data_IF_424050431942
#
_entry.id   IF_424050431942
#
_cell.length_a   1.000
_cell.length_b   1.000
_cell.length_c   1.000
_cell.angle_alpha   90.00
_cell.angle_beta   90.00
_cell.angle_gamma   90.00
#
_symmetry.space_group_name_H-M   'P 1'
#
loop_
_entity.id
_entity.type
_entity.pdbx_description
1 polymer ?
#
# COMPACT_ATOMS: atom_id res chain seq x y z
N UNK A 1 -2.24 -41.77 0.89
CA UNK A 1 -1.65 -41.70 -0.48
C UNK A 1 -0.43 -41.35 -0.19
N UNK A 2 0.85 -41.75 -0.43
CA UNK A 2 2.00 -41.75 -0.17
C UNK A 2 2.93 -41.35 -1.24
N UNK A 3 3.77 -40.51 -0.95
CA UNK A 3 4.45 -39.59 -2.77
C UNK A 3 6.03 -40.12 -2.15
N UNK A 4 6.96 -40.95 -2.26
CA UNK A 4 8.40 -41.41 -2.10
C UNK A 4 9.19 -40.80 -3.20
N UNK A 5 9.73 -39.79 -2.98
CA UNK A 5 10.80 -39.38 -4.48
C UNK A 5 12.00 -39.96 -4.11
N UNK A 6 12.71 -41.05 -4.81
CA UNK A 6 14.36 -41.72 -4.39
C UNK A 6 14.85 -40.84 -5.65
N UNK A 7 15.85 -40.29 -5.78
CA UNK A 7 17.33 -40.30 -6.82
C UNK A 7 18.05 -39.77 -5.91
N UNK A 8 19.25 -40.10 -5.85
CA UNK A 8 20.55 -40.43 -6.66
C UNK A 8 21.53 -39.54 -6.99
N UNK A 9 22.45 -39.66 -6.70
CA UNK A 9 23.79 -38.96 -6.37
C UNK A 9 24.39 -38.82 -7.80
N UNK A 10 25.31 -37.86 -8.56
CA UNK A 10 26.54 -37.97 -8.88
C UNK A 10 27.67 -37.06 -8.21
N UNK A 11 28.88 -37.42 -7.74
CA UNK A 11 30.05 -37.12 -7.54
C UNK A 11 30.39 -35.95 -8.33
N UNK A 12 30.83 -34.95 -8.14
CA UNK A 12 32.18 -34.51 -8.70
C UNK A 12 33.41 -33.56 -7.48
N UNK A 13 34.75 -34.44 -7.90
CA UNK A 13 35.54 -33.71 -7.33
C UNK A 13 36.23 -33.30 -6.85
N UNK A 14 37.19 -33.29 -5.83
CA UNK A 14 37.89 -32.30 -4.96
C UNK A 14 39.06 -31.66 -5.93
N UNK A 15 39.42 -30.19 -5.86
CA UNK A 15 40.87 -29.50 -6.03
C UNK A 15 40.79 -28.58 -5.21
N UNK A 16 41.70 -28.38 -4.41
CA UNK A 16 42.12 -27.05 -3.83
C UNK A 16 43.63 -26.84 -3.50
N UNK A 17 44.28 -26.14 -2.93
CA UNK A 17 44.77 -25.04 -3.89
C UNK A 17 45.65 -24.71 -3.70
N UNK A 18 46.36 -23.78 -4.64
CA UNK A 18 48.15 -23.21 -5.22
C UNK A 18 47.82 -22.29 -4.61
N UNK A 19 48.92 -21.56 -3.55
CA UNK A 19 49.54 -19.79 -3.26
C UNK A 19 50.06 -19.25 -4.25
N UNK A 20 49.49 -18.04 -4.93
CA UNK A 20 50.12 -17.11 -6.10
C UNK A 20 50.28 -15.59 -5.61
N UNK A 21 51.34 -15.31 -4.62
CA UNK A 21 51.45 -13.70 -4.39
C UNK A 21 51.68 -13.06 -5.79
N UNK A 22 51.59 -12.33 -5.88
CA UNK A 22 51.61 -10.87 -6.68
C UNK A 22 50.76 -9.53 -6.79
N UNK A 23 51.39 -8.83 -6.01
CA UNK A 23 50.93 -7.40 -5.42
C UNK A 23 51.33 -6.51 -6.42
N UNK A 24 50.41 -6.15 -7.56
CA UNK A 24 50.31 -5.14 -8.94
C UNK A 24 49.73 -4.39 -8.46
N UNK A 25 50.10 -2.88 -7.63
CA UNK A 25 49.48 -1.60 -7.68
C UNK A 25 49.13 -0.92 -9.56
N UNK A 26 48.16 -1.20 -9.45
CA UNK A 26 47.19 -0.86 -10.73
C UNK A 26 46.72 0.61 -10.58
N UNK A 27 47.62 1.65 -10.77
CA UNK A 27 47.02 2.64 -10.53
C UNK A 27 45.26 3.55 -11.16
N UNK A 28 44.40 3.53 -10.49
CA UNK A 28 43.15 3.88 -11.25
C UNK A 28 43.31 4.74 -11.17
N UNK A 29 42.66 5.38 -13.03
CA UNK A 29 42.84 6.70 -12.97
C UNK A 29 41.47 6.82 -12.76
N UNK A 30 41.26 8.16 -12.09
CA UNK A 30 40.13 8.56 -11.00
C UNK A 30 39.59 9.44 -12.90
N UNK A 31 38.34 9.02 -13.34
CA UNK A 31 37.47 9.71 -14.04
C UNK A 31 35.91 9.07 -13.19
N UNK A 32 35.62 9.52 -12.52
CA UNK A 32 34.34 9.75 -11.92
C UNK A 32 33.73 10.36 -13.21
N UNK A 33 33.51 10.04 -14.34
CA UNK A 33 32.31 9.83 -14.71
C UNK A 33 31.06 9.94 -13.58
N UNK A 34 30.57 10.83 -13.19
CA UNK A 34 29.00 10.80 -12.58
C UNK A 34 28.40 10.41 -13.69
N UNK A 35 28.16 9.57 -13.76
CA UNK A 35 26.93 9.22 -14.82
C UNK A 35 25.81 9.57 -13.85
N UNK A 36 25.58 10.82 -14.13
CA UNK A 36 24.28 11.32 -13.42
C UNK A 36 23.20 10.00 -13.45
N UNK A 37 22.59 9.60 -12.18
CA UNK A 37 22.06 8.98 -11.77
C UNK A 37 20.33 10.10 -12.16
N UNK A 38 19.80 9.54 -13.16
CA UNK A 38 18.88 10.16 -13.54
C UNK A 38 18.19 10.38 -12.34
N UNK A 39 18.11 11.78 -12.33
CA UNK A 39 17.17 11.95 -10.87
C UNK A 39 15.77 11.24 -10.57
N UNK A 40 16.01 10.22 -9.94
CA UNK A 40 14.80 9.65 -9.54
C UNK A 40 13.74 10.93 -9.49
N UNK A 41 12.58 10.54 -9.54
CA UNK A 41 11.63 12.16 -9.67
C UNK A 41 11.50 11.72 -7.85
N UNK A 42 11.95 12.93 -7.31
CA UNK A 42 11.69 12.91 -5.98
C UNK A 42 10.15 13.67 -6.01
N UNK A 43 9.24 12.60 -6.01
CA UNK A 43 7.85 12.80 -5.86
C UNK A 43 7.90 13.34 -4.50
N UNK A 44 7.31 14.69 -4.39
CA UNK A 44 6.85 15.10 -3.52
C UNK A 44 5.96 14.72 -2.40
N UNK A 45 6.22 14.46 -0.76
CA UNK A 45 5.57 13.89 0.19
C UNK A 45 3.49 14.75 0.01
N UNK A 46 2.90 13.82 -0.81
CA UNK A 46 1.30 14.68 -0.66
C UNK A 46 0.72 14.44 0.51
N UNK A 47 0.64 15.88 1.11
CA UNK A 47 -0.23 15.82 2.55
C UNK A 47 -2.06 15.82 2.14
N UNK A 48 -2.76 15.26 2.48
CA UNK A 48 -3.82 15.35 2.25
C UNK A 48 -4.50 15.45 3.61
N UNK A 49 -5.65 16.40 3.64
CA UNK A 49 -6.52 16.44 4.68
C UNK A 49 -7.87 15.81 3.67
N UNK A 50 -8.28 14.89 5.25
CA UNK A 50 -9.61 13.96 4.47
C UNK A 50 -10.83 14.35 5.45
N UNK A 51 -11.67 14.62 5.18
CA UNK A 51 -12.60 14.39 6.03
C UNK A 51 -13.28 13.21 5.93
N UNK A 52 -13.41 12.71 7.33
CA UNK A 52 -13.97 11.48 7.57
C UNK A 52 -15.68 10.91 7.86
N UNK A 53 -15.77 10.15 7.56
CA UNK A 53 -16.82 9.23 7.72
C UNK A 53 -17.86 9.67 8.98
N UNK A 54 -19.06 9.42 9.39
CA UNK A 54 -20.09 10.21 8.89
C UNK A 54 -20.15 11.51 8.40
N UNK A 55 -20.58 12.40 7.13
CA UNK A 55 -20.52 13.82 6.95
C UNK A 55 -20.73 14.30 8.13
N UNK A 56 -20.22 15.34 8.01
CA UNK A 56 -20.41 16.45 9.63
C UNK A 56 -19.84 16.36 10.45
N UNK A 57 -19.45 14.83 11.03
CA UNK A 57 -18.96 14.44 11.94
C UNK A 57 -17.37 15.91 12.57
N UNK A 58 -17.12 16.30 11.73
CA UNK A 58 -15.99 17.34 11.88
C UNK A 58 -14.61 16.64 12.42
N UNK A 59 -14.62 15.04 11.96
CA UNK A 59 -13.22 14.54 11.84
C UNK A 59 -12.57 14.39 10.79
N UNK A 60 -11.15 15.22 10.73
CA UNK A 60 -10.07 15.08 9.77
C UNK A 60 -8.85 14.29 9.94
N UNK A 61 -8.62 13.52 8.59
CA UNK A 61 -7.67 12.69 8.49
C UNK A 61 -6.56 13.79 8.20
N UNK A 62 -5.16 13.50 8.55
CA UNK A 62 -4.39 14.06 7.95
C UNK A 62 -3.22 13.43 7.74
N UNK A 63 -3.13 13.54 6.42
CA UNK A 63 -2.29 12.05 6.11
C UNK A 63 -0.54 12.82 4.74
N UNK A 64 -0.02 11.67 5.32
CA UNK A 64 1.30 12.34 4.12
C UNK A 64 1.53 10.65 3.70
N UNK A 65 1.07 10.98 2.17
CA UNK A 65 1.63 10.03 1.21
C UNK A 65 2.38 9.83 0.57
N UNK A 66 3.22 8.52 0.28
CA UNK A 66 3.93 8.89 -0.57
C UNK A 66 4.25 8.23 -1.69
N UNK A 67 4.28 8.48 -2.58
CA UNK A 67 4.10 7.73 -4.07
C UNK A 67 4.69 6.46 -4.40
N UNK A 68 3.89 5.50 -4.55
CA UNK A 68 4.31 4.25 -5.04
C UNK A 68 5.10 4.33 -6.36
N UNK A 69 3.75 4.57 -7.34
CA UNK A 69 4.57 4.12 -8.51
C UNK A 69 5.90 5.18 -9.31
N UNK A 70 6.49 4.43 -10.02
CA UNK A 70 7.70 5.10 -10.48
C UNK A 70 7.74 6.43 -11.56
N UNK A 71 6.70 6.58 -11.83
CA UNK A 71 5.82 7.05 -12.72
C UNK A 71 5.44 8.64 -12.06
N UNK A 72 5.41 9.56 -13.11
CA UNK A 72 4.38 10.74 -12.38
C UNK A 72 2.78 10.27 -12.06
N UNK A 73 2.18 10.47 -10.70
CA UNK A 73 1.52 10.11 -10.61
C UNK A 73 0.53 11.09 -9.83
N UNK A 74 -1.09 10.99 -9.84
CA UNK A 74 -1.81 11.78 -8.72
C UNK A 74 -2.75 10.85 -8.26
N UNK A 75 -3.03 11.54 -6.20
CA UNK A 75 -4.16 10.82 -5.92
C UNK A 75 -5.34 11.63 -6.05
N UNK A 76 -6.22 11.04 -6.35
CA UNK A 76 -7.29 10.60 -6.26
C UNK A 76 -8.35 9.95 -5.18
N UNK A 77 -9.20 11.35 -5.20
CA UNK A 77 -10.22 11.23 -4.07
C UNK A 77 -11.53 11.00 -4.91
N UNK A 78 -12.03 9.13 -4.46
CA UNK A 78 -13.19 9.17 -4.55
C UNK A 78 -14.49 9.00 -3.35
N UNK A 79 -15.44 9.64 -3.75
CA UNK A 79 -16.61 9.08 -2.53
C UNK A 79 -17.53 8.89 -2.52
N UNK A 80 -18.58 7.66 -2.25
CA UNK A 80 -19.50 7.05 -2.39
C UNK A 80 -20.69 6.65 -1.32
N UNK A 81 -21.77 7.00 -1.98
CA UNK A 81 -22.62 6.58 -0.73
C UNK A 81 -23.17 4.86 -0.49
N UNK A 82 -23.16 4.47 0.44
CA UNK A 82 -23.35 3.27 1.53
C UNK A 82 -24.73 3.03 0.94
N UNK A 83 -24.87 1.71 0.19
CA UNK A 83 -24.12 0.51 -0.46
C UNK A 83 -23.41 1.01 -1.58
N UNK A 84 -22.31 0.46 -1.89
CA UNK A 84 -21.26 0.64 -3.05
C UNK A 84 -20.41 -0.23 -3.88
N UNK A 85 -20.56 -0.49 -4.88
CA UNK A 85 -20.23 -1.34 -5.56
C UNK A 85 -18.71 -1.02 -6.14
N UNK A 86 -17.56 -1.78 -5.82
CA UNK A 86 -15.79 -1.44 -6.62
C UNK A 86 -15.71 -2.06 -6.99
N UNK A 87 -15.08 -1.76 -8.46
CA UNK A 87 -14.66 -2.81 -9.57
C UNK A 87 -12.99 -3.08 -8.85
N UNK A 88 -12.55 -3.51 -8.04
CA UNK A 88 -10.75 -3.67 -7.98
C UNK A 88 -10.56 -5.12 -7.50
N UNK A 89 -9.63 -5.66 -8.24
CA UNK A 89 -8.74 -6.83 -7.94
C UNK A 89 -7.56 -6.71 -7.52
N UNK A 90 -7.31 -8.04 -6.98
CA UNK A 90 -5.44 -7.36 -6.37
C UNK A 90 -4.44 -8.08 -7.61
N UNK A 91 -4.32 -7.46 -8.18
CA UNK A 91 -2.60 -7.65 -9.19
C UNK A 91 -1.25 -7.46 -8.75
N UNK A 92 -0.57 -8.39 -8.96
CA UNK A 92 0.85 -7.92 -8.39
C UNK A 92 0.50 -7.25 -7.07
N UNK A 93 0.08 -7.97 -5.88
CA UNK A 93 -0.33 -7.14 -4.46
C UNK A 93 -0.39 -5.99 -4.62
N UNK A 94 -0.96 -5.21 -5.91
CA UNK A 94 -1.65 -4.04 -6.05
C UNK A 94 -3.44 -4.14 -5.79
N UNK A 95 -3.85 -3.25 -5.24
CA UNK A 95 -5.24 -3.22 -5.47
C UNK A 95 -5.61 -2.44 -6.50
N UNK A 96 -5.76 -3.16 -7.87
CA UNK A 96 -6.27 -2.33 -9.27
C UNK A 96 -7.49 -2.29 -9.56
N UNK A 97 -8.53 -1.15 -10.19
CA UNK A 97 -9.29 -0.92 -10.81
C UNK A 97 -9.19 -1.65 -11.98
N UNK A 98 -10.50 -2.35 -12.17
CA UNK A 98 -10.37 -3.26 -13.30
C UNK A 98 -11.59 -2.54 -14.51
N UNK A 99 -12.48 -2.19 -14.02
CA UNK A 99 -13.52 -1.23 -14.62
C UNK A 99 -13.85 0.48 -14.29
N UNK A 100 -14.10 1.22 -14.80
CA UNK A 100 -14.52 2.74 -14.93
C UNK A 100 -15.81 2.73 -13.69
N UNK A 101 -15.68 3.46 -12.86
CA UNK A 101 -16.49 3.53 -12.33
C UNK A 101 -17.66 4.30 -12.10
N UNK A 102 -18.63 5.12 -11.32
CA UNK A 102 -19.44 5.97 -11.26
C UNK A 102 -18.96 7.07 -10.49
N UNK A 103 -17.94 6.66 -9.53
CA UNK A 103 -16.98 7.93 -8.45
C UNK A 103 -16.10 8.76 -9.27
N UNK A 104 -15.59 8.07 -10.50
CA UNK A 104 -14.45 8.85 -11.48
C UNK A 104 -13.26 7.82 -11.22
N UNK A 105 -13.31 6.96 -10.81
CA UNK A 105 -12.22 5.68 -10.83
C UNK A 105 -12.49 5.53 -12.06
N UNK A 106 -10.35 5.10 -12.44
CA UNK A 106 -10.18 4.68 -14.24
C UNK A 106 -10.02 3.20 -13.94
N UNK A 107 -9.82 2.42 -15.33
CA UNK A 107 -8.71 1.74 -15.59
C UNK A 107 -7.61 1.38 -15.30
N UNK A 108 -7.14 0.93 -13.91
CA UNK A 108 -5.48 0.87 -13.99
C UNK A 108 -5.43 2.10 -12.63
N UNK A 109 -6.33 2.63 -12.17
CA UNK A 109 -6.19 3.76 -10.88
C UNK A 109 -5.72 2.68 -9.92
N UNK A 110 -4.69 2.80 -9.02
CA UNK A 110 -4.34 1.62 -8.09
C UNK A 110 -4.94 2.17 -6.55
N UNK A 111 -5.52 1.32 -6.12
CA UNK A 111 -6.57 1.68 -4.78
C UNK A 111 -5.41 1.57 -3.20
N UNK A 112 -5.14 3.12 -2.57
CA UNK A 112 -3.94 3.18 -1.92
C UNK A 112 -4.45 3.35 -0.63
N UNK A 113 -5.97 4.12 -0.12
CA UNK A 113 -6.47 3.73 1.39
C UNK A 113 -8.29 4.00 1.03
N UNK A 114 -8.65 3.09 2.18
CA UNK A 114 -10.36 3.20 2.16
C UNK A 114 -10.19 3.42 3.72
N UNK A 115 -11.57 4.06 3.81
CA UNK A 115 -11.98 4.52 5.01
C UNK A 115 -12.12 2.60 5.76
N UNK A 116 -12.07 2.29 7.15
CA UNK A 116 -12.58 1.64 7.53
C UNK A 116 -13.09 1.51 9.18
N UNK A 117 -13.85 0.97 9.55
CA UNK A 117 -14.63 0.70 10.86
C UNK A 117 -14.47 -0.10 11.79
N UNK A 118 -13.19 -0.21 12.75
CA UNK A 118 -12.76 -0.78 13.57
C UNK A 118 -13.17 -0.64 15.01
N UNK A 119 -13.55 -1.48 15.72
CA UNK A 119 -14.27 -1.57 17.16
C UNK A 119 -12.40 -1.68 17.92
N UNK A 120 -12.63 -0.63 18.80
CA UNK A 120 -11.43 0.09 19.52
C UNK A 120 -12.14 0.90 20.73
N UNK A 121 -10.84 0.95 21.23
CA UNK A 121 -11.01 1.85 22.37
C UNK A 121 -11.13 3.51 21.91
N UNK A 122 -11.36 3.77 22.63
CA UNK A 122 -11.70 5.80 22.39
C UNK A 122 -9.99 5.98 22.23
N UNK A 123 -9.13 6.36 21.29
CA UNK A 123 -7.94 6.47 21.21
C UNK A 123 -8.33 8.55 22.03
N UNK A 124 -7.85 7.92 23.26
CA UNK A 124 -7.77 9.76 24.45
C UNK A 124 -7.03 9.40 25.22
N UNK A 125 -5.57 10.41 25.07
CA UNK A 125 -5.05 10.37 25.68
C UNK A 125 -4.58 9.88 27.24
N UNK A 126 -3.72 8.39 27.01
CA UNK A 126 -3.21 7.67 28.24
C UNK A 126 -4.26 7.46 29.42
N UNK A 127 -5.06 8.32 30.34
CA UNK A 127 -5.33 7.67 31.43
C UNK A 127 -6.76 7.70 31.31
N UNK A 128 -7.16 8.13 30.38
CA UNK A 128 -8.84 7.59 29.99
C UNK A 128 -8.89 6.46 28.94
N UNK A 129 -8.36 6.06 28.20
CA UNK A 129 -8.23 5.12 27.60
C UNK A 129 -8.55 3.25 28.55
N UNK A 130 -7.33 3.73 29.20
CA UNK A 130 -7.19 2.39 30.30
C UNK A 130 -8.82 1.99 31.27
N UNK A 131 -9.17 3.43 31.62
CA UNK A 131 -10.37 3.29 32.36
C UNK A 131 -11.86 3.27 31.58
N UNK A 132 -12.19 3.19 30.50
CA UNK A 132 -12.45 3.13 29.79
C UNK A 132 -12.54 1.39 28.99
N UNK A 133 -11.29 1.17 29.17
CA UNK A 133 -11.38 -0.19 29.07
C UNK A 133 -12.04 -1.12 29.51
N UNK A 134 -11.34 -1.23 30.58
CA UNK A 134 -12.47 -1.59 32.25
C UNK A 134 -13.73 -1.79 32.32
N UNK A 135 -14.55 -0.21 31.89
CA UNK A 135 -15.87 -0.03 31.72
C UNK A 135 -16.68 -0.79 30.46
N UNK A 136 -15.91 -1.52 29.63
CA UNK A 136 -16.62 -2.18 28.35
C UNK A 136 -16.61 -1.22 27.68
N UNK A 137 -16.02 -0.12 27.60
CA UNK A 137 -16.30 0.85 26.46
C UNK A 137 -15.58 0.84 25.19
N UNK A 138 -16.08 -0.29 24.31
CA UNK A 138 -15.67 -0.64 22.89
C UNK A 138 -16.67 0.75 21.98
N UNK A 139 -16.18 1.45 21.33
CA UNK A 139 -16.96 2.53 20.25
C UNK A 139 -16.06 2.18 18.86
N UNK A 140 -16.80 2.09 17.91
CA UNK A 140 -16.68 2.04 16.73
C UNK A 140 -15.94 3.42 16.27
N UNK A 141 -14.92 3.20 15.95
CA UNK A 141 -14.19 4.04 15.20
C UNK A 141 -13.55 4.26 13.36
N UNK A 142 -13.88 5.37 12.95
CA UNK A 142 -13.20 5.41 11.84
C UNK A 142 -12.39 5.35 11.80
N UNK A 143 -11.21 5.27 10.61
CA UNK A 143 -9.79 5.29 10.54
C UNK A 143 -9.53 5.30 8.99
N UNK A 144 -8.30 6.06 8.26
CA UNK A 144 -8.06 5.05 6.70
C UNK A 144 -7.04 4.37 7.08
N UNK A 145 -7.39 3.04 6.31
CA UNK A 145 -7.06 1.69 6.16
C UNK A 145 -6.02 1.80 4.79
N UNK A 146 -4.39 1.32 4.91
CA UNK A 146 -3.51 1.29 4.23
C UNK A 146 -3.29 0.03 3.58
N UNK A 147 -4.35 0.00 2.09
CA UNK A 147 -4.27 -1.40 1.49
C UNK A 147 -2.88 -1.53 1.09
N UNK A 148 -1.79 -0.68 0.92
CA UNK A 148 -0.92 -0.99 0.34
C UNK A 148 0.50 -1.89 1.60
N UNK A 149 -0.25 -1.91 2.95
CA UNK A 149 0.49 -2.53 4.26
C UNK A 149 0.00 -3.38 4.20
N UNK A 150 -1.25 -3.72 3.53
CA UNK A 150 -2.61 -5.02 4.00
C UNK A 150 -1.60 -6.23 3.64
N UNK A 151 -1.70 -7.46 4.47
CA UNK A 151 -0.56 -8.32 4.33
C UNK A 151 -1.60 -9.31 4.01
N UNK A 152 -2.79 -9.12 3.18
CA UNK A 152 -3.28 -10.17 2.90
C UNK A 152 -4.83 -9.49 1.82
N UNK A 153 -5.22 -9.93 1.15
CA UNK A 153 -5.95 -9.32 0.47
C UNK A 153 -7.40 -8.89 0.84
N UNK A 154 -7.86 -10.27 1.90
CA UNK A 154 -8.79 -10.30 2.98
C UNK A 154 -8.83 -9.32 3.59
N UNK A 155 -7.88 -8.86 4.04
CA UNK A 155 -7.57 -7.46 4.77
C UNK A 155 -8.36 -6.52 4.16
N UNK A 156 -7.87 -6.09 2.71
CA UNK A 156 -8.79 -4.93 2.38
C UNK A 156 -9.74 -5.17 2.25
N UNK A 157 -10.70 -5.92 1.76
CA UNK A 157 -11.83 -6.72 1.48
C UNK A 157 -12.78 -6.54 3.17
N UNK A 158 -11.99 -6.85 3.93
CA UNK A 158 -12.16 -6.46 5.21
C UNK A 158 -12.58 -4.75 5.70
N UNK A 159 -11.67 -4.21 5.38
CA UNK A 159 -11.69 -3.09 4.95
C UNK A 159 -13.23 -2.36 4.83
N UNK A 160 -13.20 -2.37 3.41
CA UNK A 160 -14.07 -2.22 2.41
C UNK A 160 -15.49 -2.56 3.33
N UNK A 161 -16.21 -3.64 3.51
CA UNK A 161 -17.14 -3.93 3.63
C UNK A 161 -17.43 -3.52 5.15
N UNK A 162 -16.45 -3.28 5.96
CA UNK A 162 -16.83 -2.55 7.22
C UNK A 162 -17.15 -1.34 7.32
N UNK A 163 -16.96 -0.65 5.81
CA UNK A 163 -18.17 0.65 5.58
C UNK A 163 -19.86 0.08 5.24
N UNK A 164 -20.30 0.07 6.90
CA UNK A 164 -21.65 -0.66 6.22
C UNK A 164 -22.88 0.62 6.84
N UNK A 165 -24.44 0.51 6.30
CA UNK A 165 -25.29 1.64 6.77
C UNK A 165 -25.35 1.78 7.90
N UNK A 166 -25.06 0.93 8.65
CA UNK A 166 -25.33 0.98 10.14
C UNK A 166 -24.23 1.47 10.85
N UNK A 167 -23.23 2.39 10.36
CA UNK A 167 -22.20 3.13 11.23
C UNK A 167 -21.97 4.23 10.26
N UNK A 168 -21.82 4.01 8.60
CA UNK A 168 -21.51 5.18 7.79
C UNK A 168 -22.76 4.82 6.53
N UNK A 169 -22.97 6.47 5.88
CA UNK A 169 -23.80 6.58 4.74
C UNK A 169 -22.72 6.56 3.82
N UNK A 170 -21.39 7.14 4.05
CA UNK A 170 -20.39 6.91 2.84
C UNK A 170 -19.24 6.27 2.97
N UNK A 171 -18.41 5.81 1.97
CA UNK A 171 -17.03 5.65 2.43
C UNK A 171 -16.06 6.04 1.25
N UNK A 172 -14.71 6.65 1.44
CA UNK A 172 -13.92 7.41 1.25
C UNK A 172 -13.17 6.52 0.78
N UNK A 173 -12.72 6.30 -0.62
CA UNK A 173 -11.37 5.74 -1.19
C UNK A 173 -10.43 6.84 -1.35
N UNK A 174 -9.20 6.40 -1.79
CA UNK A 174 -8.12 6.85 -2.92
C UNK A 174 -7.36 6.58 -3.60
N UNK A 175 -7.60 6.64 -4.82
CA UNK A 175 -6.87 6.06 -5.74
C UNK A 175 -5.78 6.99 -6.00
N UNK A 176 -4.74 5.85 -6.65
CA UNK A 176 -3.11 6.57 -7.58
C UNK A 176 -3.24 6.59 -8.97
N UNK A 177 -3.49 7.15 -10.11
CA UNK A 177 -3.44 7.29 -11.10
C UNK A 177 -2.41 8.05 -11.51
N UNK A 178 -2.24 7.19 -12.29
CA UNK A 178 -0.42 7.56 -13.25
C UNK A 178 -0.76 8.71 -14.23
N UNK A 179 -0.07 10.02 -14.16
CA UNK A 179 -1.00 11.05 -14.90
C UNK A 179 -0.41 10.13 -16.90
N UNK A 180 -1.54 11.07 -17.58
CA UNK A 180 -1.92 10.84 -19.06
C UNK A 180 -0.12 10.89 -20.17
N UNK A 181 0.16 9.80 -20.75
CA UNK A 181 1.60 9.67 -21.02
C UNK A 181 2.80 8.94 -20.23
N UNK A 182 2.77 8.28 -19.19
CA UNK A 182 3.41 7.91 -18.37
C UNK A 182 2.93 6.18 -18.05
N UNK A 183 1.62 5.35 -18.90
CA UNK A 183 1.08 4.72 -18.46
C UNK A 183 2.60 3.11 -17.85
N UNK A 184 2.30 2.71 -16.54
CA UNK A 184 3.18 1.86 -16.17
C UNK A 184 2.98 0.54 -16.85
N UNK A 185 4.10 0.32 -17.47
CA UNK A 185 4.29 -1.43 -18.69
C UNK A 185 3.35 -2.28 -17.46
N UNK A 186 2.14 -2.39 -17.36
CA UNK A 186 1.92 -3.40 -16.37
C UNK A 186 2.35 -4.67 -17.35
N UNK A 187 3.70 -5.52 -16.86
CA UNK A 187 3.98 -6.79 -17.56
C UNK A 187 3.89 -7.83 -17.24
#
# INVERSE_FOLDING_TARGET
MVLRIHTLVPLLSLVLPTLGRAFVAQQVPSRLSARAFPRLFASEDWKIEIDMPPVGSGIKAYMKILPILSVPSEIVQVRYKVPFGLNVEPKKSLAVCTKDGPGGEKVGDVLRYTTQWTLGLPAGDGLVTTAASFAGGLSWQCSMFDVMNAKAWEQVVEALVSNVDTKTDEVVLLFERPLEGTAPEVE
#
